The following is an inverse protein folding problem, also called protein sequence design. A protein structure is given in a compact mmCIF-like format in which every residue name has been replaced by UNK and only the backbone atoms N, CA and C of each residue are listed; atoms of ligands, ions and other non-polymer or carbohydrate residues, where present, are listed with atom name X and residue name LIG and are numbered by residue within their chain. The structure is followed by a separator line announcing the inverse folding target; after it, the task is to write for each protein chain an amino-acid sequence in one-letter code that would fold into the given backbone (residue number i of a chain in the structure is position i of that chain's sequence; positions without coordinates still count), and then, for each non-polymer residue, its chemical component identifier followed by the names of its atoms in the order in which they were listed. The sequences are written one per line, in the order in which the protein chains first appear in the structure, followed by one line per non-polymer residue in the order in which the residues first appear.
data_IF_581470103672
#
_entry.id   IF_581470103672
#
_cell.length_a   1.000
_cell.length_b   1.000
_cell.length_c   1.000
_cell.angle_alpha   90.00
_cell.angle_beta   90.00
_cell.angle_gamma   90.00
#
_symmetry.space_group_name_H-M   'P 1'
#
loop_
_entity.id
_entity.type
_entity.pdbx_description
1 polymer ?
#
# COMPACT_ATOMS: atom_id res chain seq x y z
N UNK A 1 -5.59 85.90 -28.69
CA UNK A 1 -6.47 84.80 -27.84
C UNK A 1 -6.11 83.37 -28.25
N UNK A 2 -5.68 83.30 -29.30
CA UNK A 2 -5.16 82.08 -29.59
C UNK A 2 -4.09 81.17 -28.88
N UNK A 3 -3.22 81.78 -27.95
CA UNK A 3 -2.20 81.59 -27.16
C UNK A 3 -3.29 80.57 -25.96
N UNK A 4 -4.09 81.23 -25.34
CA UNK A 4 -4.73 80.65 -24.25
C UNK A 4 -5.52 79.24 -24.72
N UNK A 5 -6.46 79.51 -25.76
CA UNK A 5 -6.83 78.27 -26.66
C UNK A 5 -5.87 77.14 -26.28
N UNK A 6 -4.59 77.20 -26.89
CA UNK A 6 -4.09 76.13 -27.22
C UNK A 6 -3.62 75.59 -25.33
N UNK A 7 -2.65 76.31 -24.98
CA UNK A 7 -2.45 76.07 -23.21
C UNK A 7 -3.93 75.22 -22.69
N UNK A 8 -4.78 75.73 -22.86
CA UNK A 8 -6.42 75.01 -22.43
C UNK A 8 -6.49 73.65 -22.39
N UNK A 9 -6.08 73.35 -24.26
CA UNK A 9 -6.17 72.14 -24.85
C UNK A 9 -5.23 70.88 -24.81
N UNK A 10 -3.99 71.69 -24.37
CA UNK A 10 -2.98 71.10 -23.14
C UNK A 10 -3.30 70.61 -22.45
N UNK A 11 -3.54 71.28 -21.26
CA UNK A 11 -4.42 70.87 -19.98
C UNK A 11 -5.13 69.45 -19.92
N UNK A 12 -6.04 69.98 -20.96
CA UNK A 12 -7.54 69.00 -20.78
C UNK A 12 -6.47 67.67 -21.85
N UNK A 13 -5.76 67.71 -22.30
CA UNK A 13 -5.00 66.10 -23.08
C UNK A 13 -4.27 65.77 -22.12
N UNK A 14 -3.64 66.51 -21.56
CA UNK A 14 -2.73 66.12 -19.68
C UNK A 14 -3.41 65.22 -18.54
N UNK A 15 -4.86 66.08 -18.48
CA UNK A 15 -5.70 65.60 -17.23
C UNK A 15 -6.23 64.08 -17.60
N UNK A 16 -6.45 64.29 -19.39
CA UNK A 16 -7.27 63.36 -19.69
C UNK A 16 -6.51 61.84 -19.54
N UNK A 17 -4.56 61.85 -20.25
CA UNK A 17 -3.78 61.62 -20.28
C UNK A 17 -3.64 60.74 -18.40
N UNK A 18 -3.06 62.04 -17.96
CA UNK A 18 -2.94 61.17 -16.41
C UNK A 18 -4.01 60.39 -15.86
N UNK A 19 -5.18 60.88 -16.19
CA UNK A 19 -6.41 60.01 -15.65
C UNK A 19 -6.63 58.53 -16.12
N UNK A 20 -6.41 58.44 -17.17
CA UNK A 20 -6.15 57.19 -17.73
C UNK A 20 -4.94 56.63 -17.38
N UNK A 21 -3.98 56.57 -17.36
CA UNK A 21 -2.60 56.19 -16.71
C UNK A 21 -2.98 56.08 -15.37
N UNK A 22 -3.41 56.75 -14.56
CA UNK A 22 -3.97 56.67 -12.87
C UNK A 22 -4.94 55.34 -12.93
N UNK A 23 -5.81 55.20 -13.81
CA UNK A 23 -7.03 54.31 -14.02
C UNK A 23 -6.18 53.01 -14.14
N UNK A 24 -5.65 52.94 -15.00
CA UNK A 24 -4.60 51.59 -15.98
C UNK A 24 -3.72 51.15 -14.69
N UNK A 25 -3.02 52.18 -14.14
CA UNK A 25 -2.47 51.55 -13.03
C UNK A 25 -2.71 51.23 -12.16
N UNK A 26 -3.82 51.68 -11.84
CA UNK A 26 -5.06 50.98 -10.57
C UNK A 26 -5.35 49.75 -10.73
N UNK A 27 -6.43 49.59 -11.77
CA UNK A 27 -6.52 48.02 -12.45
C UNK A 27 -5.28 47.51 -12.21
N UNK A 28 -4.13 47.76 -12.94
CA UNK A 28 -2.87 46.52 -12.77
C UNK A 28 -2.29 46.49 -10.92
N UNK A 29 -2.48 47.25 -10.31
CA UNK A 29 -2.38 47.12 -8.91
C UNK A 29 -3.62 46.10 -8.19
N UNK A 30 -4.45 45.80 -8.71
CA UNK A 30 -5.87 45.43 -8.37
C UNK A 30 -5.42 43.79 -8.35
N UNK A 31 -5.15 43.79 -10.10
CA UNK A 31 -4.96 42.44 -10.56
C UNK A 31 -3.62 42.05 -9.85
N UNK A 32 -2.66 42.23 -9.47
CA UNK A 32 -1.37 42.14 -8.84
C UNK A 32 -1.36 41.64 -7.82
N UNK A 33 -2.37 42.32 -6.53
CA UNK A 33 -2.58 41.61 -5.67
C UNK A 33 -3.70 40.67 -5.48
N UNK A 34 -4.83 40.55 -6.49
CA UNK A 34 -5.49 39.32 -6.33
C UNK A 34 -4.31 37.98 -6.99
N UNK A 35 -3.98 38.31 -7.79
CA UNK A 35 -2.72 37.06 -8.10
C UNK A 35 -1.78 36.64 -7.25
N UNK A 36 -1.10 37.66 -6.47
CA UNK A 36 -0.59 37.22 -5.01
C UNK A 36 -1.07 36.61 -3.89
N UNK A 37 -2.49 37.06 -4.07
CA UNK A 37 -3.21 36.51 -2.72
C UNK A 37 -3.38 34.58 -3.33
N UNK A 38 -3.93 34.96 -4.61
CA UNK A 38 -4.06 32.82 -5.33
C UNK A 38 -2.70 32.63 -5.15
N UNK A 39 -1.23 32.98 -5.63
CA UNK A 39 0.04 32.52 -5.10
C UNK A 39 0.16 32.19 -3.41
N UNK A 40 -0.62 33.22 -2.63
CA UNK A 40 -0.69 32.54 -1.30
C UNK A 40 -1.21 30.96 -0.82
N UNK A 41 -2.51 31.56 -1.31
CA UNK A 41 -3.54 30.57 -1.03
C UNK A 41 -3.31 28.96 -1.86
N UNK A 42 -2.29 29.10 -3.31
CA UNK A 42 -1.75 27.76 -3.54
C UNK A 42 -0.66 27.30 -2.83
N UNK A 43 0.18 27.92 -2.43
CA UNK A 43 1.34 28.09 -1.06
C UNK A 43 0.72 27.21 0.13
N UNK A 44 -0.50 27.70 0.91
CA UNK A 44 -1.20 27.56 1.93
C UNK A 44 -1.47 25.79 1.47
N UNK A 45 -1.77 25.65 0.68
CA UNK A 45 -2.41 24.49 -0.24
C UNK A 45 -1.52 23.31 -0.06
N UNK A 46 -0.24 23.91 -0.77
CA UNK A 46 1.05 23.19 -0.64
C UNK A 46 1.38 22.48 0.50
N UNK A 47 2.14 23.36 1.38
CA UNK A 47 2.44 23.45 2.79
C UNK A 47 1.26 22.07 3.24
N UNK A 48 0.32 22.49 3.54
CA UNK A 48 -0.97 21.56 3.96
C UNK A 48 -0.67 20.26 3.55
N UNK A 49 -0.59 19.89 2.18
CA UNK A 49 -0.31 18.70 1.21
C UNK A 49 0.62 18.04 1.61
N UNK A 50 1.45 18.63 1.62
CA UNK A 50 3.08 18.00 1.75
C UNK A 50 3.25 17.41 3.56
N UNK A 51 2.46 18.26 4.36
CA UNK A 51 2.84 18.13 5.63
C UNK A 51 1.56 16.45 5.92
N UNK A 52 0.22 16.44 5.38
CA UNK A 52 -0.10 15.34 5.37
C UNK A 52 0.88 14.20 4.08
N UNK A 53 1.13 14.51 3.45
CA UNK A 53 2.38 13.44 3.03
C UNK A 53 3.38 12.74 3.85
N UNK A 54 3.90 13.98 4.57
CA UNK A 54 4.91 13.52 5.32
C UNK A 54 4.53 12.49 7.07
N UNK A 55 3.00 12.92 6.95
CA UNK A 55 2.10 12.25 8.00
C UNK A 55 1.99 10.82 7.49
N UNK A 56 1.77 10.51 6.09
CA UNK A 56 1.39 9.58 5.97
C UNK A 56 2.72 8.44 5.42
N UNK A 57 3.57 8.70 5.03
CA UNK A 57 5.25 8.41 5.38
C UNK A 57 5.60 8.12 6.46
N UNK A 58 5.74 8.91 7.52
CA UNK A 58 5.74 8.08 8.45
C UNK A 58 4.59 7.05 9.42
N UNK A 59 3.43 7.03 8.74
CA UNK A 59 2.57 6.08 9.16
C UNK A 59 2.98 4.31 8.29
N UNK A 60 3.73 4.87 7.41
CA UNK A 60 4.03 3.96 6.08
C UNK A 60 5.02 3.25 7.11
N UNK A 61 6.25 4.03 7.37
CA UNK A 61 7.56 3.46 8.16
C UNK A 61 6.94 2.86 9.38
N UNK A 62 6.02 3.11 10.32
CA UNK A 62 6.30 2.88 11.13
C UNK A 62 5.17 1.00 11.27
N UNK A 63 4.55 1.08 10.03
CA UNK A 63 3.70 -0.18 9.78
C UNK A 63 4.69 -1.50 8.99
N UNK A 64 5.53 -0.62 8.51
CA UNK A 64 6.98 -1.44 7.66
C UNK A 64 7.38 -1.77 8.81
N UNK A 65 7.69 -1.10 10.12
CA UNK A 65 8.60 -2.27 11.25
C UNK A 65 7.81 -2.94 11.94
N UNK A 66 6.46 -2.41 12.11
CA UNK A 66 5.45 -3.80 12.87
C UNK A 66 5.65 -5.12 11.83
N UNK A 67 5.26 -4.52 10.50
CA UNK A 67 5.40 -6.03 9.81
C UNK A 67 6.69 -6.67 9.75
N UNK A 68 7.67 -6.04 9.79
CA UNK A 68 9.33 -6.31 10.16
C UNK A 68 9.07 -7.65 11.53
N UNK A 69 9.34 -6.46 12.10
CA UNK A 69 8.97 -7.42 14.21
C UNK A 69 7.69 -8.12 13.79
N UNK A 70 6.61 -8.67 13.29
CA UNK A 70 5.79 -9.47 13.22
C UNK A 70 6.38 -11.03 12.18
N UNK A 71 7.12 -10.39 11.29
CA UNK A 71 7.66 -11.35 10.43
C UNK A 71 9.02 -12.32 10.91
N UNK A 72 9.49 -11.51 11.67
CA UNK A 72 10.64 -11.64 13.02
C UNK A 72 10.02 -12.75 13.80
N UNK A 73 9.30 -12.47 14.24
CA UNK A 73 8.27 -13.31 16.11
C UNK A 73 7.68 -14.45 15.04
N UNK A 74 7.33 -14.70 13.56
CA UNK A 74 6.76 -15.80 12.62
C UNK A 74 8.26 -16.23 12.52
N UNK A 75 9.43 -15.97 11.98
CA UNK A 75 10.24 -17.04 11.62
C UNK A 75 10.91 -17.49 13.12
N UNK A 76 11.12 -16.78 14.12
CA UNK A 76 11.86 -17.59 15.54
C UNK A 76 10.80 -18.43 15.65
N UNK A 77 8.82 -18.26 15.77
CA UNK A 77 8.43 -19.47 16.17
C UNK A 77 8.79 -20.23 15.28
N UNK A 78 8.68 -20.59 13.65
CA UNK A 78 8.96 -20.99 12.09
C UNK A 78 9.96 -22.18 13.40
N UNK A 79 10.97 -21.65 13.39
CA UNK A 79 12.53 -22.19 13.79
C UNK A 79 12.41 -23.41 14.79
N UNK A 80 11.79 -22.53 16.15
CA UNK A 80 11.26 -23.16 17.18
C UNK A 80 10.30 -24.51 16.61
N UNK A 81 9.19 -24.22 15.77
CA UNK A 81 8.54 -25.41 15.56
C UNK A 81 9.11 -26.57 14.99
N UNK A 82 10.01 -25.87 13.97
CA UNK A 82 11.30 -27.18 13.24
C UNK A 82 12.23 -27.93 13.77
N UNK A 83 12.77 -27.50 14.81
CA UNK A 83 13.10 -27.56 15.87
C UNK A 83 12.64 -29.13 16.31
N UNK A 84 13.17 -30.57 15.55
CA UNK A 84 12.40 -31.61 15.89
C UNK A 84 12.15 -31.94 17.26
N UNK A 85 11.09 -31.94 17.99
CA UNK A 85 10.49 -31.89 19.28
C UNK A 85 11.58 -34.09 18.88
N UNK A 86 12.61 -33.60 20.31
CA UNK A 86 13.32 -34.75 20.88
C UNK A 86 12.04 -36.27 20.76
N UNK A 87 12.88 -36.64 19.68
CA UNK A 87 11.80 -38.12 19.43
C UNK A 87 10.42 -38.16 18.65
N UNK A 88 10.00 -37.57 17.60
CA UNK A 88 9.25 -37.43 16.58
C UNK A 88 9.70 -38.03 15.76
N UNK A 89 9.58 -38.88 14.83
CA UNK A 89 10.32 -39.78 13.45
C UNK A 89 9.36 -37.95 12.65
N UNK A 90 11.12 -37.94 11.47
CA UNK A 90 10.83 -36.97 10.58
C UNK A 90 9.11 -37.68 9.56
N UNK A 91 8.33 -36.16 9.10
CA UNK A 91 7.48 -36.61 8.59
C UNK A 91 7.72 -37.18 6.88
N UNK A 92 7.13 -38.71 6.74
CA UNK A 92 7.55 -39.10 5.30
C UNK A 92 6.56 -38.33 4.09
N UNK A 93 5.61 -37.47 4.38
CA UNK A 93 4.54 -37.35 3.37
C UNK A 93 4.55 -35.95 3.37
N UNK A 94 3.56 -34.85 2.36
CA UNK A 94 3.56 -34.13 3.05
C UNK A 94 2.02 -33.27 3.53
N UNK A 95 1.26 -34.53 3.94
CA UNK A 95 -0.19 -35.02 4.84
C UNK A 95 0.14 -34.57 6.32
N UNK A 96 1.34 -35.71 6.64
CA UNK A 96 2.09 -35.70 8.25
C UNK A 96 3.20 -34.34 8.04
N UNK A 97 3.41 -34.09 7.25
CA UNK A 97 4.07 -32.35 7.61
C UNK A 97 3.24 -31.86 7.77
N UNK A 98 1.99 -31.44 7.32
CA UNK A 98 0.88 -30.53 7.70
C UNK A 98 0.54 -30.62 8.72
N UNK A 99 0.45 -31.84 9.50
CA UNK A 99 0.53 -32.58 11.12
C UNK A 99 1.04 -31.53 12.02
N UNK A 100 2.73 -31.79 11.43
CA UNK A 100 3.78 -31.46 12.26
C UNK A 100 3.82 -29.94 12.52
N UNK A 101 3.48 -29.18 11.52
CA UNK A 101 3.32 -27.94 11.84
C UNK A 101 1.60 -27.14 12.27
N UNK A 102 0.95 -28.23 12.58
CA UNK A 102 -0.57 -28.02 13.23
C UNK A 102 -1.64 -27.21 12.21
N UNK A 103 -1.09 -27.13 10.97
CA UNK A 103 -2.25 -26.95 9.98
C UNK A 103 -3.27 -28.06 9.54
N UNK A 104 -3.32 -28.93 10.14
CA UNK A 104 -3.82 -30.02 10.07
C UNK A 104 -4.17 -31.33 11.21
N UNK A 105 -5.34 -31.35 12.12
CA UNK A 105 -5.18 -31.44 12.97
C UNK A 105 -5.63 -33.58 12.69
N UNK A 106 -4.48 -34.55 13.70
CA UNK A 106 -4.74 -35.53 13.28
C UNK A 106 -6.14 -36.53 13.07
N UNK A 107 -7.20 -35.69 14.00
CA UNK A 107 -8.27 -36.38 13.34
C UNK A 107 -9.05 -36.49 12.19
N UNK A 108 -8.63 -35.39 11.32
CA UNK A 108 -9.02 -34.67 10.32
C UNK A 108 -8.05 -35.56 9.38
N UNK A 109 -7.17 -35.78 9.75
CA UNK A 109 -6.26 -36.92 8.61
C UNK A 109 -6.89 -38.33 8.62
N UNK A 110 -7.10 -38.57 9.94
CA UNK A 110 -7.73 -40.39 10.03
C UNK A 110 -9.46 -39.77 9.25
N UNK A 111 -9.92 -38.79 9.34
CA UNK A 111 -11.54 -38.51 8.74
C UNK A 111 -10.79 -38.65 7.02
N UNK A 112 -10.43 -38.44 6.74
CA UNK A 112 -10.03 -37.98 5.44
C UNK A 112 -9.19 -39.92 4.71
N UNK A 113 -8.37 -40.13 5.92
CA UNK A 113 -8.31 -41.88 5.26
C UNK A 113 -9.40 -42.47 5.44
N UNK A 114 -10.15 -42.29 6.22
CA UNK A 114 -11.87 -43.06 6.48
C UNK A 114 -12.44 -43.08 4.98
N UNK A 115 -12.64 -41.48 4.61
CA UNK A 115 -13.56 -41.16 3.38
C UNK A 115 -12.85 -42.00 2.21
N UNK A 116 -11.09 -41.78 2.18
CA UNK A 116 -10.54 -42.40 1.12
C UNK A 116 -11.18 -43.90 0.67
N UNK A 117 -11.26 -44.75 2.10
CA UNK A 117 -10.75 -46.06 1.93
C UNK A 117 -12.42 -46.57 1.34
N UNK A 118 -13.23 -45.60 2.02
CA UNK A 118 -15.00 -45.69 1.56
C UNK A 118 -15.35 -45.62 0.51
N UNK A 119 -14.92 -44.44 -0.08
CA UNK A 119 -14.98 -44.05 -1.60
C UNK A 119 -14.30 -44.79 -2.90
N UNK A 120 -12.90 -44.95 -1.98
CA UNK A 120 -12.13 -45.88 -3.26
C UNK A 120 -11.89 -44.95 -4.26
N UNK A 121 -11.63 -43.38 -3.94
CA UNK A 121 -10.85 -42.82 -5.14
C UNK A 121 -9.48 -42.63 -5.44
N UNK A 122 -9.01 -42.73 -6.51
CA UNK A 122 -8.04 -42.88 -7.05
C UNK A 122 -7.29 -41.46 -6.46
N UNK A 123 -7.51 -40.89 -6.21
CA UNK A 123 -7.32 -38.97 -5.64
C UNK A 123 -5.91 -39.48 -4.47
N UNK A 124 -5.14 -38.86 -4.86
CA UNK A 124 -3.97 -38.34 -3.87
C UNK A 124 -4.63 -38.42 -2.00
N UNK A 125 -3.65 -38.18 -1.05
CA UNK A 125 -4.26 -37.81 0.04
C UNK A 125 -4.68 -36.48 0.37
N UNK A 126 -3.33 -35.85 -0.22
CA UNK A 126 -3.30 -34.09 -0.75
C UNK A 126 -4.57 -33.64 -0.63
N UNK A 127 -4.66 -34.30 -2.28
CA UNK A 127 -5.77 -34.09 -3.11
C UNK A 127 -7.65 -34.21 -2.39
N UNK A 128 -7.50 -35.36 -1.43
CA UNK A 128 -8.85 -35.56 -0.58
C UNK A 128 -8.57 -34.54 0.56
N UNK A 129 -7.59 -34.09 1.11
CA UNK A 129 -7.71 -33.09 2.35
C UNK A 129 -8.05 -31.82 1.16
N UNK A 130 -7.87 -31.66 0.18
CA UNK A 130 -8.60 -30.53 -0.03
C UNK A 130 -9.73 -30.64 -0.74
N UNK A 131 -9.99 -31.47 -1.12
CA UNK A 131 -11.63 -31.61 -1.41
C UNK A 131 -12.56 -32.17 -0.31
N UNK A 132 -12.19 -32.01 0.88
CA UNK A 132 -12.74 -32.18 2.36
C UNK A 132 -12.84 -30.73 2.80
N UNK A 133 -12.72 -29.50 2.24
CA UNK A 133 -11.99 -28.97 2.48
C UNK A 133 -11.25 -28.77 3.85
N UNK A 134 -10.30 -29.38 4.40
CA UNK A 134 -9.68 -28.90 6.02
C UNK A 134 -8.24 -28.52 5.18
N UNK A 135 -7.71 -28.53 4.32
CA UNK A 135 -6.83 -27.55 4.16
C UNK A 135 -6.68 -27.44 2.97
N UNK A 136 -6.20 -25.95 2.68
CA UNK A 136 -6.05 -25.15 1.37
C UNK A 136 -5.44 -26.20 0.45
N UNK A 137 -5.52 -25.66 -0.75
CA UNK A 137 -4.27 -25.91 -2.08
C UNK A 137 -3.38 -25.34 -2.25
N UNK A 138 -3.08 -24.14 -0.97
CA UNK A 138 -1.90 -23.37 -1.34
C UNK A 138 -0.97 -23.77 0.15
N UNK A 139 -1.83 -24.47 1.44
CA UNK A 139 -0.60 -25.21 2.01
C UNK A 139 -0.14 -26.67 1.91
N UNK A 140 -0.85 -26.90 0.72
CA UNK A 140 -0.23 -28.36 0.11
C UNK A 140 0.60 -28.17 -0.70
N UNK A 141 0.84 -27.15 -1.72
CA UNK A 141 1.86 -26.75 -2.37
C UNK A 141 3.05 -26.73 -1.80
N UNK A 142 2.82 -25.81 -0.66
CA UNK A 142 4.24 -25.33 0.35
C UNK A 142 4.53 -26.78 1.16
N UNK A 143 3.74 -27.56 1.42
CA UNK A 143 4.54 -28.81 1.86
C UNK A 143 4.76 -29.87 1.16
N UNK A 144 4.29 -29.66 -0.37
CA UNK A 144 4.66 -30.72 -1.58
C UNK A 144 6.18 -30.20 -1.82
N UNK A 145 6.30 -28.64 -1.71
CA UNK A 145 7.77 -27.80 -2.13
C UNK A 145 8.91 -28.23 -1.04
N UNK A 146 8.98 -28.62 0.18
CA UNK A 146 9.91 -28.57 1.34
C UNK A 146 9.96 -30.60 0.99
N UNK A 147 9.14 -31.69 -0.17
CA UNK A 147 9.34 -32.65 -0.15
C UNK A 147 9.65 -32.84 -1.45
N UNK A 148 9.58 -31.89 -2.50
CA UNK A 148 10.05 -32.01 -3.76
C UNK A 148 11.49 -31.53 -3.97
N UNK A 149 11.95 -31.20 -3.11
CA UNK A 149 13.43 -30.36 -3.27
C UNK A 149 13.31 -29.17 -4.44
N UNK A 150 14.24 -28.42 -4.25
CA UNK A 150 14.62 -27.42 -5.17
C UNK A 150 15.06 -27.59 -6.05
N UNK A 151 14.04 -28.23 -7.67
CA UNK A 151 14.64 -28.12 -8.78
C UNK A 151 15.85 -27.75 -9.38
N UNK A 152 16.95 -28.29 -8.89
CA UNK A 152 18.17 -27.46 -10.19
C UNK A 152 17.58 -26.81 -11.01
N UNK A 153 17.62 -25.50 -11.10
CA UNK A 153 17.42 -24.93 -12.56
C UNK A 153 17.88 -23.20 -11.70
#
# INVERSE_FOLDING_TARGET
MSIMCTAAVLLVLGGIGGFWLSRVCADYRAVMRGLELERMRLMDRLSSAELERDRLRDAQEQLECRVGVLRDELQDSAQVTVAPAKGRPAPRTPAEWLVSVEKLTPENLRKAEEYRRGTRTELSMEEVLILLDMVSAQDVRAAKAMFSGPAAG
#
